data_IF_735547492232
#
_entry.id   IF_735547492232
#
_cell.length_a   1.000
_cell.length_b   1.000
_cell.length_c   1.000
_cell.angle_alpha   90.00
_cell.angle_beta   90.00
_cell.angle_gamma   90.00
#
_symmetry.space_group_name_H-M   'P 1'
#
loop_
_entity.id
_entity.type
_entity.pdbx_description
1 polymer ?
#
# COMPACT_ATOMS: atom_id res chain seq x y z
N UNK A 1 6.09 -47.73 49.31
CA UNK A 1 5.28 -47.26 48.16
C UNK A 1 5.21 -45.58 48.21
N UNK A 2 6.55 -45.42 46.73
CA UNK A 2 6.47 -44.15 46.73
C UNK A 2 5.60 -43.78 45.32
N UNK A 3 4.63 -42.80 45.31
CA UNK A 3 3.89 -42.26 44.39
C UNK A 3 4.85 -41.32 43.92
N UNK A 4 5.18 -41.75 42.55
CA UNK A 4 6.01 -40.50 41.41
C UNK A 4 4.80 -39.60 41.26
N UNK A 5 4.92 -38.30 41.81
CA UNK A 5 4.89 -37.16 40.74
C UNK A 5 5.10 -36.70 39.43
N UNK A 6 4.41 -36.99 38.46
CA UNK A 6 4.72 -36.05 37.21
C UNK A 6 4.37 -35.05 37.34
N UNK A 7 4.81 -33.89 37.13
CA UNK A 7 4.88 -32.89 36.75
C UNK A 7 4.81 -32.15 35.50
N UNK A 8 3.70 -32.19 35.04
CA UNK A 8 3.58 -31.87 33.27
C UNK A 8 3.57 -30.02 33.15
N UNK A 9 4.89 -29.56 32.87
CA UNK A 9 4.97 -28.36 32.61
C UNK A 9 5.15 -28.23 31.10
N UNK A 10 3.55 -27.21 31.22
CA UNK A 10 2.49 -26.79 30.20
C UNK A 10 3.49 -25.42 29.76
N UNK A 11 4.15 -26.19 28.61
CA UNK A 11 5.20 -24.63 27.97
C UNK A 11 4.05 -24.14 26.66
N UNK A 12 3.69 -22.59 27.86
CA UNK A 12 2.58 -21.82 27.18
C UNK A 12 3.52 -21.14 26.28
N UNK A 13 3.53 -21.55 24.83
CA UNK A 13 4.26 -20.95 23.84
C UNK A 13 3.28 -18.90 23.50
N UNK A 14 4.16 -18.52 24.06
CA UNK A 14 3.44 -17.11 24.09
C UNK A 14 3.63 -16.62 22.43
N UNK A 15 2.36 -16.43 21.97
CA UNK A 15 2.77 -16.11 20.40
C UNK A 15 3.44 -14.41 20.66
N UNK A 16 4.17 -14.46 19.26
CA UNK A 16 5.05 -13.11 19.50
C UNK A 16 4.21 -11.84 19.55
N UNK A 17 4.27 -10.96 20.47
CA UNK A 17 3.82 -9.73 20.81
C UNK A 17 4.48 -8.69 19.49
N UNK A 18 3.54 -8.57 18.81
CA UNK A 18 4.06 -7.86 17.25
C UNK A 18 4.40 -6.52 17.82
N UNK A 19 5.19 -6.20 17.78
CA UNK A 19 5.91 -4.67 18.21
C UNK A 19 4.61 -3.50 17.02
N UNK A 20 4.12 -3.18 17.95
CA UNK A 20 3.06 -1.82 16.98
C UNK A 20 4.11 -0.69 16.68
N UNK A 21 4.10 -0.61 15.70
CA UNK A 21 4.65 0.32 14.89
C UNK A 21 3.82 1.93 15.21
N UNK A 22 2.75 2.32 15.19
CA UNK A 22 1.83 3.03 15.55
C UNK A 22 0.60 2.19 15.72
N UNK A 23 -0.24 2.53 17.00
CA UNK A 23 -1.25 1.94 17.30
C UNK A 23 -2.15 2.79 16.09
N UNK A 24 -2.93 2.45 15.79
CA UNK A 24 -3.79 3.74 14.98
C UNK A 24 -4.94 4.10 16.36
N UNK A 25 -5.16 5.56 15.98
CA UNK A 25 -6.02 5.88 17.46
C UNK A 25 -7.23 5.28 17.69
N UNK A 26 -7.11 5.57 19.04
CA UNK A 26 -8.76 5.66 19.84
C UNK A 26 -9.99 6.01 18.76
N UNK A 27 -10.49 5.12 18.35
CA UNK A 27 -12.03 5.50 18.10
C UNK A 27 -11.61 4.54 16.28
N UNK A 28 -10.43 3.63 15.91
CA UNK A 28 -10.68 2.72 14.92
C UNK A 28 -11.17 1.74 15.31
N UNK A 29 -12.00 1.08 14.18
CA UNK A 29 -12.34 -0.01 14.63
C UNK A 29 -11.63 -1.14 13.21
N UNK A 30 -11.28 -2.57 13.90
CA UNK A 30 -10.41 -3.45 13.16
C UNK A 30 -12.00 -4.26 12.60
N UNK A 31 -12.01 -4.73 11.10
CA UNK A 31 -13.25 -5.03 10.56
C UNK A 31 -12.43 -6.17 9.48
N UNK A 32 -12.89 -7.90 9.55
CA UNK A 32 -13.01 -8.36 8.14
C UNK A 32 -13.44 -8.37 7.32
N UNK A 33 -13.41 -7.85 6.29
CA UNK A 33 -14.51 -8.10 4.96
C UNK A 33 -13.81 -8.63 4.35
N UNK A 34 -15.38 -9.94 3.98
CA UNK A 34 -15.14 -10.89 2.83
C UNK A 34 -15.74 -9.96 1.50
N UNK A 35 -14.57 -10.25 0.30
CA UNK A 35 -15.12 -9.50 -0.65
C UNK A 35 -14.01 -10.19 -1.76
N UNK A 36 -15.01 -11.12 -2.70
CA UNK A 36 -14.85 -11.27 -3.76
C UNK A 36 -14.50 -13.16 -3.15
N UNK A 37 -13.11 -13.81 -3.38
CA UNK A 37 -12.86 -14.57 -2.84
C UNK A 37 -11.85 -14.29 -1.71
N UNK A 38 -11.44 -13.73 -1.18
CA UNK A 38 -10.33 -12.90 -0.28
C UNK A 38 -11.45 -12.55 1.31
N UNK A 39 -10.74 -12.06 2.06
CA UNK A 39 -11.37 -11.45 3.52
C UNK A 39 -10.00 -10.55 3.68
N UNK A 40 -10.79 -9.25 3.58
CA UNK A 40 -9.63 -7.80 3.84
C UNK A 40 -9.79 -7.57 5.17
N UNK A 41 -8.43 -7.64 5.56
CA UNK A 41 -8.49 -6.71 6.91
C UNK A 41 -8.42 -5.14 6.65
N UNK A 42 -9.46 -4.39 7.25
CA UNK A 42 -9.27 -3.49 7.35
C UNK A 42 -10.07 -2.49 8.37
N UNK A 43 -8.96 -1.55 8.51
CA UNK A 43 -9.54 -0.08 10.00
C UNK A 43 -10.13 0.81 9.39
N UNK A 44 -11.16 1.59 10.10
CA UNK A 44 -11.81 2.06 10.04
C UNK A 44 -12.20 3.18 11.11
N UNK A 45 -12.11 4.35 10.84
CA UNK A 45 -12.01 5.72 11.64
C UNK A 45 -13.29 6.94 11.27
N UNK A 46 -13.38 7.73 11.82
CA UNK A 46 -13.55 8.97 11.65
C UNK A 46 -15.07 8.98 11.05
N UNK A 47 -15.21 10.02 10.92
CA UNK A 47 -16.50 10.74 10.26
C UNK A 47 -16.39 11.65 9.60
N UNK A 48 -17.96 12.03 8.01
CA UNK A 48 -17.69 12.29 6.99
C UNK A 48 -16.98 11.99 5.87
N UNK A 49 -17.00 12.77 4.69
CA UNK A 49 -16.57 12.39 3.13
C UNK A 49 -15.55 10.66 3.52
N UNK A 50 -15.75 10.34 2.91
CA UNK A 50 -14.86 8.88 2.81
C UNK A 50 -13.51 9.33 2.41
N UNK A 51 -12.32 8.64 3.00
CA UNK A 51 -10.94 8.46 2.16
C UNK A 51 -10.52 7.14 2.16
N UNK A 52 -9.93 6.28 1.32
CA UNK A 52 -9.21 5.19 1.24
C UNK A 52 -8.00 5.54 0.80
N UNK A 53 -6.67 4.46 2.00
CA UNK A 53 -5.37 4.73 1.96
C UNK A 53 -4.89 3.49 1.91
N UNK A 54 -4.55 3.56 0.23
CA UNK A 54 -3.88 2.17 0.01
C UNK A 54 -2.62 2.04 0.24
N UNK A 55 -1.62 1.23 1.25
CA UNK A 55 -0.66 0.93 1.10
C UNK A 55 0.63 -0.06 -0.31
N UNK A 56 1.79 0.39 0.15
CA UNK A 56 2.35 -0.19 -0.73
C UNK A 56 3.49 -1.60 0.15
N UNK A 57 4.26 -2.17 -0.92
CA UNK A 57 5.37 -2.96 -1.02
C UNK A 57 6.41 -2.39 0.07
N UNK A 58 6.55 -3.49 1.28
CA UNK A 58 7.62 -3.62 1.94
C UNK A 58 6.77 -2.82 3.38
N UNK A 59 5.54 -2.63 3.41
CA UNK A 59 4.52 -1.84 4.44
C UNK A 59 3.38 -2.47 4.64
N UNK A 60 2.18 -2.26 5.17
CA UNK A 60 1.02 -2.76 5.51
C UNK A 60 0.41 -1.37 5.37
N UNK A 61 -0.89 -1.25 5.91
CA UNK A 61 -2.30 -0.17 5.77
C UNK A 61 -1.78 0.44 7.35
N UNK A 62 -0.88 0.04 8.27
CA UNK A 62 -0.03 0.49 9.46
C UNK A 62 0.93 1.60 9.25
N UNK A 63 1.15 1.91 8.03
CA UNK A 63 2.13 3.46 7.33
C UNK A 63 1.40 4.18 7.82
N UNK A 64 -0.39 4.09 7.45
CA UNK A 64 -1.08 5.04 7.26
C UNK A 64 -1.49 5.46 8.62
N UNK A 65 -0.98 5.08 10.01
CA UNK A 65 -2.01 5.73 11.26
C UNK A 65 -1.66 7.10 11.31
N UNK A 66 -0.54 7.97 11.09
CA UNK A 66 -0.21 9.39 11.37
C UNK A 66 -1.33 9.66 9.97
N UNK A 67 -1.72 9.58 9.38
CA UNK A 67 -2.12 10.35 7.99
C UNK A 67 -4.17 10.04 8.68
N UNK A 68 -3.84 8.70 8.69
CA UNK A 68 -5.21 8.36 9.51
C UNK A 68 -5.82 9.07 10.86
N UNK A 69 -4.95 9.40 11.48
CA UNK A 69 -5.21 9.92 12.65
C UNK A 69 -5.75 11.27 13.00
N UNK A 70 -4.67 12.28 11.98
CA UNK A 70 -5.11 13.55 11.32
C UNK A 70 -6.70 13.78 10.17
N UNK A 71 -6.76 12.75 9.60
CA UNK A 71 -7.83 12.66 8.71
C UNK A 71 -9.33 12.58 9.24
N UNK A 72 -8.99 11.56 10.36
CA UNK A 72 -10.10 10.91 10.94
C UNK A 72 -10.68 12.13 11.89
N UNK A 73 -10.39 13.27 12.06
CA UNK A 73 -10.78 14.69 12.43
C UNK A 73 -11.94 15.24 11.45
N UNK A 74 -12.02 14.62 10.44
CA UNK A 74 -13.43 15.73 9.82
C UNK A 74 -13.36 14.70 8.48
N UNK A 75 -12.62 13.28 8.52
CA UNK A 75 -13.21 12.49 7.34
C UNK A 75 -13.73 11.07 7.80
N UNK A 76 -14.77 10.18 6.98
CA UNK A 76 -14.21 8.52 7.19
C UNK A 76 -12.97 8.13 6.69
N UNK A 77 -12.31 7.12 7.54
CA UNK A 77 -10.91 6.48 7.00
C UNK A 77 -11.10 5.32 7.10
N UNK A 78 -11.11 5.03 5.62
CA UNK A 78 -11.20 3.48 5.21
C UNK A 78 -8.96 2.65 5.19
N UNK A 79 -8.85 2.16 5.55
CA UNK A 79 -7.63 1.57 5.67
C UNK A 79 -7.34 0.19 5.62
N UNK A 80 -7.84 -0.63 4.62
CA UNK A 80 -7.50 -1.81 4.03
C UNK A 80 -5.92 -2.18 3.94
N UNK A 81 -5.51 -3.85 4.28
CA UNK A 81 -4.19 -4.44 3.64
C UNK A 81 -4.75 -5.06 2.96
N UNK A 82 -3.49 -4.75 1.51
CA UNK A 82 -3.93 -5.32 0.38
C UNK A 82 -4.26 -6.91 0.48
N UNK A 83 -4.42 -7.16 -0.91
CA UNK A 83 -4.99 -8.84 -0.93
C UNK A 83 -3.78 -9.05 -1.11
N UNK A 84 -3.08 -10.52 0.15
CA UNK A 84 -2.65 -11.34 -0.11
C UNK A 84 -1.19 -10.55 1.07
N UNK A 85 -1.41 -9.27 1.78
CA UNK A 85 -0.37 -8.55 2.40
C UNK A 85 -0.85 -8.21 4.04
N UNK A 86 -0.27 -7.51 5.10
CA UNK A 86 -0.44 -7.57 5.68
C UNK A 86 -1.20 -8.50 6.75
N UNK A 87 -2.59 -8.39 7.50
CA UNK A 87 -3.54 -8.93 7.45
C UNK A 87 -4.73 -9.74 7.19
N UNK A 88 -4.87 -9.47 6.07
CA UNK A 88 -5.44 -9.72 4.80
C UNK A 88 -5.25 -11.34 4.56
N UNK A 89 -6.35 -12.18 3.82
CA UNK A 89 -6.23 -13.48 3.44
C UNK A 89 -5.09 -13.61 2.37
N UNK A 90 -4.59 -14.69 2.36
CA UNK A 90 -3.01 -14.81 1.17
C UNK A 90 -3.53 -15.84 -0.46
N UNK A 91 -4.39 -15.41 -1.10
CA UNK A 91 -4.91 -16.27 -2.10
C UNK A 91 -3.82 -17.21 -2.53
N UNK A 92 -3.81 -17.88 -3.15
CA UNK A 92 -3.06 -18.07 -4.69
C UNK A 92 -2.61 -17.86 -5.59
N UNK A 93 -3.83 -16.49 -6.39
CA UNK A 93 -3.67 -15.90 -7.46
C UNK A 93 -4.69 -14.54 -7.18
N UNK A 94 -5.18 -13.56 -8.30
CA UNK A 94 -5.65 -12.57 -8.43
C UNK A 94 -4.76 -11.15 -8.06
N UNK A 95 -3.15 -11.33 -8.02
CA UNK A 95 -2.88 -10.27 -7.61
C UNK A 95 -2.47 -8.96 -8.95
N UNK A 96 -3.16 -9.15 -10.19
CA UNK A 96 -3.27 -7.97 -10.62
C UNK A 96 -4.24 -7.18 -10.13
N UNK A 97 -3.77 -5.83 -10.97
CA UNK A 97 -4.14 -4.68 -10.27
C UNK A 97 -5.61 -4.10 -10.16
N UNK A 98 -6.48 -5.29 -11.90
CA UNK A 98 -7.57 -5.12 -11.68
C UNK A 98 -8.94 -5.70 -11.19
N UNK A 99 -8.20 -6.94 -10.43
CA UNK A 99 -8.54 -7.90 -9.69
C UNK A 99 -8.73 -6.96 -7.87
N UNK A 100 -7.76 -6.39 -8.03
CA UNK A 100 -7.19 -6.10 -6.39
C UNK A 100 -8.07 -4.63 -6.30
N UNK A 101 -8.31 -4.19 -7.48
CA UNK A 101 -9.69 -2.90 -7.60
C UNK A 101 -10.92 -3.11 -7.03
N UNK A 102 -11.01 -4.16 -7.58
CA UNK A 102 -12.48 -5.32 -7.19
C UNK A 102 -12.55 -5.70 -5.50
N UNK A 103 -11.68 -5.42 -5.14
CA UNK A 103 -11.65 -5.71 -3.85
C UNK A 103 -11.96 -4.50 -2.99
N UNK A 104 -11.09 -3.41 -3.41
CA UNK A 104 -11.11 -2.34 -2.91
C UNK A 104 -12.49 -1.63 -3.06
N UNK A 105 -12.61 -1.68 -4.04
CA UNK A 105 -14.57 -1.93 -4.21
C UNK A 105 -15.21 -2.49 -3.31
N UNK A 106 -15.46 -3.43 -3.54
CA UNK A 106 -16.09 -4.81 -2.38
C UNK A 106 -16.15 -4.23 -0.64
N UNK A 107 -14.72 -3.84 -0.74
CA UNK A 107 -14.43 -3.08 1.12
C UNK A 107 -15.59 -1.86 1.38
N UNK A 108 -15.66 -1.02 -0.19
CA UNK A 108 -16.33 0.29 0.22
C UNK A 108 -17.91 -0.01 -0.10
N UNK A 109 -18.42 -0.81 -0.88
CA UNK A 109 -19.31 -1.67 -1.12
C UNK A 109 -19.85 -1.78 0.63
N UNK A 110 -19.35 -2.81 1.09
CA UNK A 110 -19.81 -3.31 2.30
C UNK A 110 -19.84 -2.28 3.54
N UNK A 111 -19.07 -1.29 3.47
CA UNK A 111 -19.32 0.08 4.19
C UNK A 111 -20.27 1.13 3.69
N UNK A 112 -20.76 1.23 2.72
CA UNK A 112 -22.09 1.79 2.42
C UNK A 112 -21.45 2.99 1.51
N UNK A 113 -20.05 2.89 1.19
CA UNK A 113 -19.83 4.09 0.39
C UNK A 113 -19.74 4.22 -0.91
N UNK A 114 -20.34 5.12 -1.24
CA UNK A 114 -20.29 5.53 -2.83
C UNK A 114 -19.31 6.21 -3.00
N UNK A 115 -18.68 6.90 -2.52
CA UNK A 115 -17.49 7.86 -3.38
C UNK A 115 -16.65 8.09 -2.31
N UNK A 116 -14.82 7.80 -2.79
CA UNK A 116 -14.08 8.23 -1.69
C UNK A 116 -12.96 8.92 -2.49
N UNK A 117 -12.30 9.86 -1.97
CA UNK A 117 -10.52 10.21 -2.09
C UNK A 117 -10.13 9.04 -2.05
N UNK A 118 -9.14 8.65 -2.99
CA UNK A 118 -8.03 7.95 -2.95
C UNK A 118 -6.92 8.50 -2.10
N UNK A 119 -6.27 8.01 -1.50
CA UNK A 119 -4.42 8.51 -1.02
C UNK A 119 -3.47 6.87 -1.06
N UNK A 120 -2.79 6.84 -1.92
CA UNK A 120 -2.13 5.82 -2.31
C UNK A 120 -0.37 5.56 -2.46
N UNK A 121 0.13 4.55 -1.91
CA UNK A 121 1.69 4.49 -2.19
C UNK A 121 2.18 3.14 -2.40
N UNK A 122 3.22 3.39 -3.66
CA UNK A 122 3.74 2.05 -4.50
C UNK A 122 3.19 1.30 -5.14
N UNK A 123 2.61 0.18 -4.55
CA UNK A 123 1.60 -0.76 -5.44
C UNK A 123 0.13 -0.53 -5.03
N UNK A 124 0.08 0.14 -3.75
CA UNK A 124 -1.33 1.17 -3.24
C UNK A 124 -1.65 2.17 -4.59
N UNK A 125 -0.60 2.95 -5.56
CA UNK A 125 -0.97 3.50 -6.54
C UNK A 125 -1.48 2.72 -7.87
N UNK A 126 -1.13 1.41 -8.15
CA UNK A 126 -1.54 0.69 -9.23
C UNK A 126 -2.90 -0.11 -9.20
N UNK A 127 -3.38 -0.35 -7.72
CA UNK A 127 -4.44 -0.74 -7.31
C UNK A 127 -5.49 0.66 -7.58
N UNK A 128 -5.13 1.75 -7.03
CA UNK A 128 -5.96 3.11 -6.99
C UNK A 128 -6.02 3.47 -8.38
N UNK A 129 -4.80 3.45 -9.24
CA UNK A 129 -5.65 3.83 -10.88
C UNK A 129 -6.11 2.97 -11.22
N UNK A 130 -6.54 1.32 -11.30
CA UNK A 130 -7.15 0.76 -11.85
C UNK A 130 -8.64 0.67 -11.37
N UNK A 131 -8.79 1.03 -9.93
CA UNK A 131 -10.42 1.70 -9.80
C UNK A 131 -10.58 3.18 -10.55
N UNK A 132 -9.83 3.94 -10.09
CA UNK A 132 -10.50 5.15 -10.49
C UNK A 132 -10.03 5.10 -12.85
N UNK A 133 -9.68 4.24 -13.22
CA UNK A 133 -9.54 4.10 -14.41
C UNK A 133 -10.96 2.87 -14.66
N UNK A 134 -11.60 2.50 -14.12
CA UNK A 134 -12.44 1.14 -13.90
C UNK A 134 -13.36 1.90 -13.95
N UNK A 135 -13.73 2.42 -12.60
CA UNK A 135 -14.80 3.44 -11.49
C UNK A 135 -14.83 5.18 -11.40
N UNK A 136 -14.68 5.13 -12.33
CA UNK A 136 -14.40 7.14 -12.02
C UNK A 136 -15.09 7.80 -11.19
N UNK A 137 -16.24 7.14 -11.38
CA UNK A 137 -17.69 7.53 -10.63
C UNK A 137 -17.30 7.44 -8.92
N UNK A 138 -16.41 6.53 -8.55
CA UNK A 138 -16.46 6.32 -7.36
C UNK A 138 -15.09 7.09 -6.89
N UNK A 139 -14.31 7.96 -7.58
CA UNK A 139 -13.26 8.45 -7.17
C UNK A 139 -13.44 9.86 -6.91
N UNK A 140 -13.69 10.61 -5.61
CA UNK A 140 -13.66 12.16 -6.51
C UNK A 140 -12.26 12.87 -6.50
N UNK A 141 -11.21 12.75 -5.67
CA UNK A 141 -9.47 13.03 -5.98
C UNK A 141 -8.80 11.69 -5.57
N UNK A 142 -7.80 11.80 -6.03
CA UNK A 142 -6.27 11.01 -6.32
C UNK A 142 -5.79 11.19 -5.65
N UNK A 143 -4.53 10.84 -4.85
CA UNK A 143 -3.30 11.14 -4.40
C UNK A 143 -2.07 9.60 -5.04
N UNK A 144 -1.52 10.18 -5.56
CA UNK A 144 -0.43 8.89 -6.27
C UNK A 144 1.09 9.19 -5.40
N UNK A 145 1.42 8.44 -5.23
CA UNK A 145 3.16 8.97 -4.07
C UNK A 145 3.62 7.73 -4.11
N UNK A 146 4.87 8.30 -4.56
CA UNK A 146 6.32 8.08 -5.26
C UNK A 146 6.34 6.41 -5.72
N UNK A 147 5.84 6.03 -6.71
CA UNK A 147 5.91 5.17 -7.24
C UNK A 147 5.12 4.73 -8.65
N UNK A 148 5.48 5.06 -10.02
CA UNK A 148 4.75 4.78 -11.40
C UNK A 148 3.73 3.74 -11.30
N UNK A 149 2.82 3.66 -12.45
CA UNK A 149 1.59 3.03 -12.96
C UNK A 149 2.18 1.88 -14.16
N UNK A 150 2.21 0.97 -13.70
CA UNK A 150 2.55 -0.29 -15.19
C UNK A 150 1.54 0.21 -16.54
N UNK A 151 2.80 0.34 -17.26
CA UNK A 151 2.09 0.69 -18.73
C UNK A 151 1.74 2.29 -18.64
N UNK A 152 1.89 3.33 -17.93
CA UNK A 152 1.41 4.21 -17.96
C UNK A 152 2.77 5.46 -17.70
N UNK A 153 3.31 6.67 -18.79
CA UNK A 153 4.13 7.61 -19.40
C UNK A 153 4.98 6.44 -20.00
N UNK A 154 6.70 6.91 -19.59
CA UNK A 154 8.02 6.26 -20.16
C UNK A 154 7.85 4.82 -19.13
N UNK A 155 6.98 3.40 -19.20
CA UNK A 155 7.09 2.40 -18.38
C UNK A 155 8.26 1.66 -18.76
N UNK A 156 8.68 1.38 -20.01
CA UNK A 156 9.74 0.62 -20.93
C UNK A 156 11.02 1.35 -20.03
N UNK A 157 11.19 2.59 -20.09
CA UNK A 157 11.91 3.19 -19.48
C UNK A 157 12.33 2.81 -18.21
N UNK A 158 11.43 3.25 -18.09
CA UNK A 158 11.11 3.00 -16.06
C UNK A 158 11.89 1.49 -15.68
N UNK A 159 11.80 0.87 -16.71
CA UNK A 159 11.66 -0.75 -16.30
C UNK A 159 13.22 -0.87 -16.76
N UNK A 160 14.00 -0.34 -16.86
CA UNK A 160 15.68 0.07 -17.73
C UNK A 160 15.91 0.04 -16.47
N UNK A 161 15.59 0.55 -14.99
CA UNK A 161 16.80 1.03 -14.30
C UNK A 161 16.82 -0.05 -12.78
N UNK A 162 18.38 -0.27 -13.13
CA UNK A 162 18.47 -1.18 -12.18
C UNK A 162 18.08 -1.83 -10.74
N UNK A 163 17.99 -0.13 -10.12
CA UNK A 163 17.40 -0.61 -8.92
C UNK A 163 15.87 -1.41 -8.73
N UNK A 164 15.05 -1.29 -9.83
CA UNK A 164 13.77 -2.03 -10.08
C UNK A 164 14.11 -3.70 -10.12
N UNK A 165 15.60 -4.31 -9.68
CA UNK A 165 15.53 -5.43 -10.05
C UNK A 165 14.36 -6.67 -9.16
N UNK A 166 14.07 -6.46 -8.43
CA UNK A 166 12.71 -6.33 -7.69
C UNK A 166 11.51 -7.18 -8.66
N UNK A 167 11.08 -6.10 -9.38
CA UNK A 167 10.48 -6.44 -10.36
C UNK A 167 10.38 -7.23 -11.27
N UNK A 168 11.48 -8.13 -11.01
CA UNK A 168 11.52 -9.95 -12.19
C UNK A 168 12.32 -10.83 -10.70
N UNK A 169 12.24 -10.44 -9.35
CA UNK A 169 12.27 -11.14 -8.55
C UNK A 169 11.15 -12.05 -7.85
N UNK A 170 11.30 -13.28 -8.18
CA UNK A 170 10.27 -14.00 -7.92
C UNK A 170 9.80 -15.57 -8.03
N UNK A 171 9.38 -16.26 -8.05
CA UNK A 171 8.97 -17.37 -8.07
C UNK A 171 9.21 -18.45 -6.80
N UNK A 172 9.48 -19.82 -7.09
CA UNK A 172 8.95 -21.03 -6.12
C UNK A 172 10.84 -20.74 -5.12
N UNK A 173 11.85 -20.87 -6.18
CA UNK A 173 13.25 -20.70 -5.96
C UNK A 173 13.64 -19.34 -5.21
N UNK A 174 13.10 -18.39 -5.45
CA UNK A 174 13.17 -16.95 -4.48
C UNK A 174 12.33 -16.89 -3.41
N UNK A 175 11.37 -17.82 -3.66
CA UNK A 175 10.58 -17.64 -2.05
C UNK A 175 11.08 -18.77 -0.69
N UNK A 176 12.01 -19.87 -2.00
CA UNK A 176 12.61 -20.29 -0.88
C UNK A 176 13.93 -19.90 -0.46
N UNK A 177 14.80 -18.71 -1.15
CA UNK A 177 16.10 -18.26 -0.81
C UNK A 177 15.77 -17.25 0.20
N UNK A 178 14.25 -16.79 -0.05
CA UNK A 178 13.69 -15.62 1.00
C UNK A 178 13.43 -16.32 2.67
N UNK A 179 12.80 -17.35 2.63
CA UNK A 179 12.03 -17.98 3.62
C UNK A 179 13.17 -17.82 4.99
N UNK A 180 12.58 -17.47 6.14
CA UNK A 180 13.41 -17.32 6.80
C UNK A 180 14.46 -16.27 7.01
N UNK A 181 14.59 -15.36 6.00
CA UNK A 181 15.40 -14.51 5.45
C UNK A 181 14.53 -12.91 5.20
N UNK A 182 13.21 -12.95 5.76
CA UNK A 182 12.25 -12.04 4.90
C UNK A 182 12.61 -10.56 5.45
N UNK A 183 13.28 -10.51 6.40
CA UNK A 183 14.06 -9.53 7.37
C UNK A 183 15.35 -8.73 6.53
N UNK A 184 16.25 -9.44 6.13
CA UNK A 184 17.39 -9.03 5.32
C UNK A 184 16.89 -8.81 4.11
N UNK A 185 15.67 -9.20 3.44
CA UNK A 185 15.57 -8.80 2.07
C UNK A 185 14.89 -7.54 2.07
N UNK A 186 14.16 -7.74 3.27
CA UNK A 186 13.17 -6.49 3.07
C UNK A 186 14.10 -4.85 3.68
N UNK A 187 14.65 -5.05 4.60
CA UNK A 187 16.22 -4.14 4.90
C UNK A 187 16.49 -3.73 3.59
N UNK A 188 16.88 -4.63 2.52
CA UNK A 188 17.45 -3.76 1.40
C UNK A 188 16.54 -2.61 0.95
N UNK A 189 15.10 -2.80 0.79
CA UNK A 189 14.74 -1.57 0.47
C UNK A 189 14.21 -1.05 0.95
N UNK A 190 14.55 -0.62 2.70
CA UNK A 190 13.99 0.33 3.20
C UNK A 190 15.53 0.67 3.40
N UNK A 191 16.52 0.14 3.55
CA UNK A 191 17.98 0.91 2.91
C UNK A 191 18.34 1.81 1.50
N UNK A 192 18.13 0.97 0.72
CA UNK A 192 18.26 1.35 -0.74
C UNK A 192 17.45 3.03 -1.51
N UNK A 193 15.94 2.50 -0.94
CA UNK A 193 14.70 3.13 -1.87
C UNK A 193 14.83 4.62 -0.16
N UNK A 194 15.29 4.75 0.95
CA UNK A 194 15.36 5.56 2.01
C UNK A 194 16.05 6.76 1.58
N UNK A 195 15.95 8.14 1.98
CA UNK A 195 16.96 9.56 1.68
C UNK A 195 17.50 8.97 3.11
N UNK A 196 17.03 9.05 4.14
CA UNK A 196 17.94 8.89 5.32
C UNK A 196 17.76 6.97 5.79
N UNK A 197 18.04 5.87 6.13
CA UNK A 197 17.54 4.66 6.40
C UNK A 197 17.29 4.74 8.01
N UNK A 198 17.97 5.84 8.21
CA UNK A 198 17.63 5.87 10.14
C UNK A 198 16.54 6.07 10.46
N UNK A 199 15.76 6.76 9.61
CA UNK A 199 14.14 7.21 9.80
C UNK A 199 13.17 5.85 9.47
N UNK A 200 13.55 4.84 9.13
CA UNK A 200 12.60 3.48 9.21
C UNK A 200 13.12 3.00 10.38
N UNK A 201 12.69 3.52 11.57
CA UNK A 201 13.11 2.64 12.76
C UNK A 201 13.09 1.21 12.91
N UNK A 202 13.79 0.97 13.41
CA UNK A 202 14.04 -0.62 14.23
C UNK A 202 12.44 -1.20 14.40
N UNK A 203 12.00 -0.30 14.78
CA UNK A 203 10.30 -1.01 15.51
C UNK A 203 9.63 -1.36 14.10
N UNK A 204 9.75 -0.49 13.40
CA UNK A 204 8.96 -0.67 11.70
C UNK A 204 9.47 -1.78 11.12
N UNK A 205 10.70 -2.08 11.19
CA UNK A 205 11.39 -3.31 10.14
C UNK A 205 11.17 -4.50 10.85
N UNK A 206 11.02 -4.70 12.38
CA UNK A 206 10.80 -6.05 12.90
C UNK A 206 9.20 -6.23 12.81
N UNK A 207 8.19 -5.10 12.85
CA UNK A 207 6.81 -5.18 12.54
C UNK A 207 6.51 -5.57 10.90
N UNK A 208 7.02 -4.76 10.21
CA UNK A 208 6.85 -5.12 8.65
C UNK A 208 6.95 -6.47 8.60
N UNK A 209 8.60 -6.56 8.67
CA UNK A 209 9.02 -8.14 8.71
C UNK A 209 8.32 -9.13 8.91
N UNK A 210 7.66 -9.28 10.51
CA UNK A 210 7.17 -10.30 10.61
C UNK A 210 5.79 -10.59 10.16
N UNK A 211 5.01 -8.94 9.23
CA UNK A 211 4.05 -9.68 8.66
C UNK A 211 4.58 -10.05 7.34
N UNK A 212 5.38 -9.79 7.00
CA UNK A 212 6.10 -10.74 5.50
C UNK A 212 6.27 -12.23 5.57
N UNK A 213 6.42 -12.30 7.53
CA UNK A 213 6.97 -13.76 7.71
C UNK A 213 5.96 -14.62 7.65
N UNK A 214 4.42 -14.20 7.44
CA UNK A 214 3.68 -14.75 7.47
C UNK A 214 3.43 -16.17 6.26
N UNK A 215 2.66 -17.19 6.95
CA UNK A 215 2.52 -17.73 5.21
C UNK A 215 1.50 -17.67 4.37
N UNK A 216 2.71 -17.60 3.40
CA UNK A 216 1.91 -16.88 1.81
C UNK A 216 2.38 -15.61 1.83
N UNK A 217 2.78 -14.58 2.68
CA UNK A 217 2.91 -13.68 2.49
C UNK A 217 3.80 -12.55 1.59
N UNK A 218 5.34 -13.56 1.65
CA UNK A 218 6.42 -13.86 0.38
C UNK A 218 5.55 -13.91 -0.93
N UNK A 219 5.16 -14.71 -0.94
CA UNK A 219 4.19 -15.57 -2.52
C UNK A 219 3.44 -14.15 -2.80
N UNK A 220 2.50 -14.38 -1.94
CA UNK A 220 1.64 -12.66 -1.74
C UNK A 220 2.66 -11.32 -2.87
N UNK A 221 3.59 -11.32 -1.75
CA UNK A 221 4.37 -10.39 -2.57
C UNK A 221 5.25 -10.13 -3.50
N UNK A 222 5.79 -11.33 -4.27
CA UNK A 222 6.55 -11.77 -5.50
C UNK A 222 5.05 -11.70 -6.07
N UNK A 223 4.26 -12.15 -6.26
CA UNK A 223 3.17 -12.44 -7.45
C UNK A 223 2.32 -10.50 -7.37
N UNK A 224 2.62 -9.57 -6.60
CA UNK A 224 2.41 -8.46 -7.23
C UNK A 224 3.00 -7.64 -8.28
N UNK A 225 4.32 -8.04 -7.89
CA UNK A 225 5.52 -7.54 -9.35
C UNK A 225 4.89 -8.61 -10.82
N UNK A 226 4.90 -9.81 -10.26
CA UNK A 226 5.06 -10.95 -11.37
C UNK A 226 3.46 -10.62 -12.13
N UNK A 227 2.79 -9.68 -12.05
CA UNK A 227 1.37 -9.12 -12.39
C UNK A 227 1.52 -8.03 -13.29
N UNK A 228 2.47 -7.12 -13.32
CA UNK A 228 3.08 -5.81 -13.92
C UNK A 228 2.93 -5.84 -15.42
N UNK A 229 3.32 -6.82 -16.03
CA UNK A 229 3.36 -7.08 -17.40
C UNK A 229 1.67 -6.91 -18.10
N UNK A 230 0.60 -8.02 -17.18
CA UNK A 230 -0.54 -7.91 -17.64
C UNK A 230 -1.30 -6.33 -16.74
N UNK A 231 -0.88 -5.90 -16.13
CA UNK A 231 -1.33 -4.33 -15.83
C UNK A 231 -0.78 -3.31 -16.50
N UNK A 232 0.15 -3.54 -16.78
CA UNK A 232 0.46 -2.40 -18.07
C UNK A 232 -0.64 -2.93 -19.44
N UNK A 233 -0.23 -4.46 -19.77
CA UNK A 233 -1.79 -4.25 -20.93
C UNK A 233 -2.87 -3.11 -20.41
N UNK A 234 -3.33 -4.10 -19.51
CA UNK A 234 -4.98 -3.43 -18.81
C UNK A 234 -5.02 -2.14 -18.77
N UNK A 235 -4.03 -1.55 -18.18
CA UNK A 235 -4.15 0.42 -18.02
C UNK A 235 -4.09 0.74 -19.62
N UNK A 236 -3.73 0.36 -20.56
CA UNK A 236 -2.88 0.89 -21.84
C UNK A 236 -4.45 0.70 -22.44
N UNK A 237 -5.48 -0.59 -22.52
CA UNK A 237 -6.05 -0.66 -23.01
C UNK A 237 -7.60 0.18 -22.14
N UNK A 238 -7.28 0.50 -20.65
CA UNK A 238 -8.12 1.39 -20.31
C UNK A 238 -8.37 2.77 -20.84
N UNK A 239 -6.97 2.94 -20.81
CA UNK A 239 -6.82 4.36 -21.13
C UNK A 239 -6.91 5.04 -22.88
N UNK A 240 -6.95 3.82 -23.75
CA UNK A 240 -7.35 3.81 -25.08
C UNK A 240 -8.48 3.56 -25.40
N UNK A 241 -9.78 2.95 -24.36
CA UNK A 241 -11.38 2.90 -24.60
C UNK A 241 -11.70 4.35 -24.22
N UNK A 242 -11.07 4.52 -22.67
CA UNK A 242 -11.71 5.57 -21.99
C UNK A 242 -10.95 7.42 -21.93
N UNK A 243 -9.63 7.08 -22.07
CA UNK A 243 -8.95 8.24 -21.98
C UNK A 243 -8.08 8.84 -20.52
N UNK A 244 -7.75 9.69 -20.33
CA UNK A 244 -7.04 9.79 -18.93
C UNK A 244 -8.23 9.82 -18.20
N UNK A 245 -7.76 10.22 -16.79
CA UNK A 245 -8.44 9.97 -15.51
C UNK A 245 -8.78 11.71 -15.45
N UNK A 246 -10.26 12.05 -15.79
CA UNK A 246 -10.33 13.58 -15.46
C UNK A 246 -10.44 14.21 -13.94
N UNK A 247 -10.80 13.31 -12.87
CA UNK A 247 -10.92 13.72 -11.55
C UNK A 247 -9.51 14.70 -11.23
N UNK A 248 -9.35 15.49 -10.13
CA UNK A 248 -7.97 16.24 -9.41
C UNK A 248 -7.19 15.14 -9.06
N UNK A 249 -5.42 14.78 -9.53
CA UNK A 249 -4.37 14.16 -9.24
C UNK A 249 -3.44 15.13 -8.50
N UNK A 250 -3.52 14.02 -7.35
CA UNK A 250 -1.88 14.93 -6.86
C UNK A 250 -1.01 13.71 -6.83
N UNK A 251 0.02 13.38 -7.54
CA UNK A 251 1.30 13.02 -8.27
C UNK A 251 2.53 13.70 -6.61
N UNK A 252 2.53 13.24 -5.84
CA UNK A 252 3.72 13.21 -5.26
C UNK A 252 4.83 12.49 -5.11
N UNK A 253 6.33 12.73 -4.77
CA UNK A 253 7.89 11.86 -5.00
C UNK A 253 8.23 12.36 -3.78
N UNK A 254 8.78 11.30 -3.38
CA UNK A 254 10.08 11.92 -2.41
C UNK A 254 11.04 12.32 -3.18
N UNK A 255 11.87 13.66 -2.28
CA UNK A 255 12.93 14.47 -2.94
C UNK A 255 13.76 13.22 -3.40
N UNK A 256 14.35 12.55 -2.87
CA UNK A 256 15.54 11.77 -2.89
C UNK A 256 14.96 10.67 -3.77
N UNK A 257 13.82 10.35 -4.40
CA UNK A 257 13.01 9.23 -5.22
C UNK A 257 12.49 9.86 -6.22
N UNK A 258 11.25 9.22 -6.35
CA UNK A 258 11.25 10.02 -7.63
C UNK A 258 10.58 11.63 -8.05
N UNK A 259 10.21 12.33 -6.78
CA UNK A 259 10.14 13.33 -6.73
C UNK A 259 9.29 14.07 -7.80
N UNK A 260 9.24 15.16 -8.63
CA UNK A 260 8.89 15.81 -9.72
C UNK A 260 8.60 15.52 -10.82
N UNK A 261 9.10 14.13 -11.20
CA UNK A 261 8.77 12.84 -12.23
C UNK A 261 7.66 12.14 -11.99
N UNK A 262 7.20 12.10 -10.36
CA UNK A 262 5.49 11.58 -10.54
C UNK A 262 4.80 12.10 -11.27
N UNK A 263 4.41 13.74 -11.51
CA UNK A 263 3.45 14.42 -12.01
C UNK A 263 3.84 14.41 -13.22
N UNK A 264 5.51 14.32 -13.51
CA UNK A 264 5.48 13.79 -15.32
C UNK A 264 5.22 12.71 -16.19
N UNK A 265 5.21 11.73 -14.81
CA UNK A 265 4.58 10.71 -15.29
C UNK A 265 3.20 10.57 -15.66
N UNK A 266 2.65 11.28 -14.35
CA UNK A 266 0.89 11.24 -14.46
C UNK A 266 0.01 11.99 -15.80
N UNK A 267 0.89 12.84 -15.72
CA UNK A 267 0.51 13.84 -17.01
C UNK A 267 -0.10 12.32 -18.17
N UNK A 268 0.46 11.29 -18.32
CA UNK A 268 0.65 10.47 -18.96
C UNK A 268 -1.10 9.83 -19.12
N UNK A 269 -1.32 9.91 -18.08
CA UNK A 269 -2.66 9.17 -17.71
C UNK A 269 -3.70 9.57 -16.87
N UNK A 270 -3.14 11.31 -16.75
CA UNK A 270 -4.57 11.76 -15.73
C UNK A 270 -4.66 13.30 -16.68
N UNK A 271 -5.52 13.99 -16.76
CA UNK A 271 -5.35 15.50 -17.37
C UNK A 271 -5.70 16.52 -16.26
N UNK A 272 -5.67 16.24 -14.83
CA UNK A 272 -5.55 17.50 -14.20
C UNK A 272 -4.39 16.90 -12.97
N UNK A 273 -3.35 16.90 -13.29
CA UNK A 273 -2.48 16.85 -11.95
C UNK A 273 -1.35 17.80 -11.49
N UNK A 274 -1.68 17.67 -10.04
CA UNK A 274 -1.00 18.62 -9.60
C UNK A 274 0.14 18.36 -8.92
N UNK A 275 1.76 18.62 -9.26
CA UNK A 275 2.95 18.27 -8.63
C UNK A 275 2.84 18.32 -6.82
N UNK A 276 3.46 17.63 -6.42
CA UNK A 276 3.88 17.87 -5.22
C UNK A 276 5.42 17.46 -4.63
N UNK A 277 6.20 17.89 -4.05
CA UNK A 277 7.61 17.01 -3.71
C UNK A 277 7.35 16.85 -2.23
N UNK A 278 7.85 15.63 -1.29
CA UNK A 278 7.86 15.59 -0.14
C UNK A 278 9.62 15.66 0.53
N UNK A 279 9.82 16.78 1.07
CA UNK A 279 11.36 17.50 1.41
C UNK A 279 12.00 15.96 2.26
N UNK A 280 13.29 16.05 1.86
CA UNK A 280 13.97 15.28 2.99
C UNK A 280 13.40 13.53 3.30
N UNK A 281 13.00 13.18 2.17
CA UNK A 281 12.44 11.89 1.88
C UNK A 281 12.76 10.87 0.38
N UNK A 282 13.03 9.77 1.06
CA UNK A 282 13.06 8.92 -0.50
C UNK A 282 11.72 8.55 -0.44
N UNK A 283 11.69 6.72 -0.58
CA UNK A 283 10.27 6.34 -1.00
C UNK A 283 9.20 6.09 -0.09
N UNK A 284 10.07 6.18 1.15
CA UNK A 284 9.13 5.66 2.87
C UNK A 284 8.41 6.83 3.30
N UNK A 285 8.04 7.89 2.68
CA UNK A 285 7.32 9.11 2.46
C UNK A 285 6.73 9.25 4.10
N UNK A 286 6.21 8.08 4.66
CA UNK A 286 5.26 8.04 5.87
C UNK A 286 6.42 8.14 7.12
N UNK A 287 7.33 7.68 6.96
CA UNK A 287 8.59 6.50 8.23
C UNK A 287 9.26 8.41 7.61
N UNK A 288 9.77 8.76 6.54
CA UNK A 288 10.74 9.65 6.66
C UNK A 288 10.01 11.28 6.90
N UNK A 289 9.08 11.61 6.36
CA UNK A 289 8.74 12.72 6.45
C UNK A 289 7.45 13.03 6.64
N UNK A 290 6.71 12.24 7.85
CA UNK A 290 5.04 12.40 7.90
C UNK A 290 4.38 13.74 7.90
N UNK A 291 5.09 14.83 8.24
CA UNK A 291 4.32 15.82 8.74
C UNK A 291 4.00 16.40 7.32
N UNK A 292 5.70 16.57 6.21
CA UNK A 292 5.07 17.34 5.50
C UNK A 292 4.03 16.73 4.25
N UNK A 293 4.07 15.08 4.29
CA UNK A 293 3.51 14.32 3.47
C UNK A 293 2.33 14.33 3.97
N UNK A 294 1.92 14.93 5.67
CA UNK A 294 0.25 15.10 5.84
C UNK A 294 -0.37 16.47 5.55
N UNK A 295 1.15 17.59 5.35
CA UNK A 295 0.49 19.06 4.66
C UNK A 295 -0.09 18.83 3.59
N UNK A 296 0.56 17.89 3.04
CA UNK A 296 0.57 18.49 1.95
C UNK A 296 -0.78 17.29 1.02
N UNK A 297 -1.20 16.39 1.38
CA UNK A 297 -2.37 15.37 0.93
C UNK A 297 -3.01 16.14 1.41
N UNK A 298 -3.19 16.52 2.76
CA UNK A 298 -4.58 17.31 3.45
C UNK A 298 -4.93 18.89 2.55
N UNK A 299 -4.00 19.81 2.14
CA UNK A 299 -4.10 21.08 1.47
C UNK A 299 -4.74 20.05 -0.10
N UNK A 300 -4.53 19.26 -0.70
CA UNK A 300 -5.01 18.59 -2.02
C UNK A 300 -6.41 18.44 -1.69
N UNK A 301 -6.58 17.25 -0.37
CA UNK A 301 -8.02 17.27 0.07
C UNK A 301 -9.17 18.08 0.03
N UNK A 302 -8.71 19.19 0.40
CA UNK A 302 -9.46 20.59 1.50
C UNK A 302 -9.37 21.59 -0.19
N UNK A 303 -8.70 21.80 -1.29
CA UNK A 303 -8.68 22.44 -2.12
C UNK A 303 -9.89 21.81 -3.11
N UNK A 304 -10.88 23.13 -3.42
CA UNK A 304 -12.21 23.14 -3.73
C UNK A 304 -13.35 21.84 -3.17
N UNK A 305 -12.99 22.88 -1.71
CA UNK A 305 -14.76 22.57 -1.02
C UNK A 305 -15.19 23.75 -1.36
#
# INVERSE_FOLDING_TARGET
MLRSMLVVLALLASAPAFAQVQPFPPGFATREIAVNDVTIHVRTGGRGPAVVLLHGYGETGDMWAPLAADLARDHTVIVPDLRGLGLSSKPKGGFDKKTQAGDVLGVMDALKVDTADLVTHDIGNMVGFAVAAQHPERVRRFVLIDAPVPGVGPWEEILKNPLLWHFRFGGPDMERLVAGRERIYLDRFWNEFSADPKRFTEASRQHYAALYALPGAMHSGFSQFAAFDQDAIDNRAMLAARGKLAMPVLALGGEKSFGPMMAAVMRAGASNVTEGVVPESGHWIMEENPAATLKLVRGFLESGR
#
